data_IF_546735419179
#
_entry.id   IF_546735419179
#
_cell.length_a   1.000
_cell.length_b   1.000
_cell.length_c   1.000
_cell.angle_alpha   90.00
_cell.angle_beta   90.00
_cell.angle_gamma   90.00
#
_symmetry.space_group_name_H-M   'P 1'
#
loop_
_entity.id
_entity.type
_entity.pdbx_description
1 polymer ?
#
# COMPACT_ATOMS: atom_id res chain seq x y z
N UNK A 1 -4.86 10.38 18.06
CA UNK A 1 -5.05 10.80 17.18
C UNK A 1 -5.30 10.09 15.85
N UNK A 2 -6.66 10.14 15.38
CA UNK A 2 -6.71 8.54 13.91
C UNK A 2 -5.59 8.74 13.31
N UNK A 3 -4.98 7.25 13.01
CA UNK A 3 -3.84 6.98 12.09
C UNK A 3 -4.75 6.64 10.51
N UNK A 4 -4.38 7.13 9.70
CA UNK A 4 -5.05 7.00 8.17
C UNK A 4 -3.66 6.71 7.37
N UNK A 5 -3.18 4.95 6.50
CA UNK A 5 -2.16 4.72 5.81
C UNK A 5 -2.68 4.75 4.40
N UNK A 6 -2.19 5.20 3.32
CA UNK A 6 -1.69 4.79 2.22
C UNK A 6 -1.18 4.30 1.67
N UNK A 7 -1.57 3.48 0.91
CA UNK A 7 -0.48 2.11 0.70
C UNK A 7 -0.83 1.51 -0.94
N UNK A 8 0.35 1.66 -1.56
CA UNK A 8 0.46 1.52 -3.30
C UNK A 8 0.42 -0.21 -3.17
N UNK A 9 -0.42 -0.51 -4.21
CA UNK A 9 -0.48 -2.37 -4.40
C UNK A 9 0.10 -3.15 -5.63
N UNK A 10 1.10 -3.68 -5.40
CA UNK A 10 1.87 -4.31 -6.59
C UNK A 10 1.63 -5.84 -6.55
N UNK A 11 2.39 -6.74 -7.42
CA UNK A 11 1.86 -7.85 -7.73
C UNK A 11 2.15 -8.93 -6.41
N UNK A 12 2.75 -8.42 -5.17
CA UNK A 12 2.81 -9.10 -4.20
C UNK A 12 1.86 -8.18 -3.06
N UNK A 13 1.28 -8.72 -2.24
CA UNK A 13 0.38 -8.75 -1.05
C UNK A 13 0.59 -8.56 0.36
N UNK A 14 1.97 -9.47 0.48
CA UNK A 14 2.29 -9.78 1.83
C UNK A 14 3.12 -8.57 2.73
N UNK A 15 4.04 -7.80 1.65
CA UNK A 15 4.62 -6.59 2.22
C UNK A 15 3.18 -5.65 2.74
N UNK A 16 2.23 -5.42 2.33
CA UNK A 16 0.58 -4.79 2.70
C UNK A 16 0.45 -5.35 3.82
N UNK A 17 0.42 -6.29 3.75
CA UNK A 17 -0.05 -6.99 5.13
C UNK A 17 0.94 -6.84 6.39
N UNK A 18 2.29 -6.91 5.68
CA UNK A 18 3.22 -6.47 7.40
C UNK A 18 3.32 -5.18 7.36
N UNK A 19 2.41 -4.40 6.30
CA UNK A 19 2.20 -2.72 6.81
C UNK A 19 1.47 -2.33 7.68
N UNK A 20 -0.02 -2.90 7.15
CA UNK A 20 -0.56 -2.86 7.76
C UNK A 20 -0.42 -3.60 9.34
N UNK A 21 -0.40 -4.64 9.59
CA UNK A 21 -0.11 -5.24 10.90
C UNK A 21 0.83 -4.43 12.01
N UNK A 22 1.89 -3.79 11.40
CA UNK A 22 3.29 -2.98 11.88
C UNK A 22 2.72 -1.68 12.18
N UNK A 23 1.90 -0.82 11.56
CA UNK A 23 1.58 0.23 11.75
C UNK A 23 0.47 0.81 12.29
N UNK A 24 -0.51 -0.62 12.41
CA UNK A 24 -1.46 -0.43 12.83
C UNK A 24 -2.84 0.61 12.65
N UNK A 25 -3.25 0.79 11.69
CA UNK A 25 -3.89 2.06 11.31
C UNK A 25 -4.88 1.95 11.82
N UNK A 26 -6.11 2.87 11.56
CA UNK A 26 -7.17 3.04 12.15
C UNK A 26 -8.38 2.91 10.54
N UNK A 27 -7.98 3.57 9.22
CA UNK A 27 -8.28 3.03 8.40
C UNK A 27 -7.08 2.86 7.03
N UNK A 28 -7.34 2.30 6.77
CA UNK A 28 -6.69 1.83 4.90
C UNK A 28 -7.13 2.59 3.97
N UNK A 29 -6.45 3.49 3.07
CA UNK A 29 -6.62 3.80 1.77
C UNK A 29 -5.63 2.69 0.77
N UNK A 30 -6.61 1.87 -0.38
CA UNK A 30 -5.50 1.21 -1.10
C UNK A 30 -5.53 1.87 -2.48
N UNK A 31 -4.29 2.09 -3.11
CA UNK A 31 -3.67 2.92 -4.32
C UNK A 31 -3.62 1.58 -5.36
N UNK A 32 -4.40 0.95 -6.38
CA UNK A 32 -4.49 0.02 -7.04
C UNK A 32 -4.54 0.31 -8.31
N UNK A 33 -4.02 -0.72 -9.27
CA UNK A 33 -3.85 -0.49 -10.41
C UNK A 33 -5.48 -1.08 -11.28
N UNK A 34 -6.33 -0.88 -12.00
CA UNK A 34 -7.02 -1.26 -12.76
C UNK A 34 -6.81 -1.93 -13.87
N UNK A 35 -7.76 -2.86 -14.66
CA UNK A 35 -7.60 -3.65 -15.51
C UNK A 35 -7.53 -5.21 -15.07
N UNK A 36 -7.46 -6.41 -16.21
CA UNK A 36 -7.61 -7.50 -15.95
C UNK A 36 -6.68 -8.21 -15.60
N UNK A 37 -5.05 -7.08 -15.33
CA UNK A 37 -4.26 -7.31 -15.31
C UNK A 37 -3.81 -6.30 -13.39
N UNK A 38 -4.78 -5.75 -13.53
CA UNK A 38 -4.18 -4.66 -12.43
C UNK A 38 -4.21 -5.16 -10.81
N UNK A 39 -3.62 -4.48 -9.71
CA UNK A 39 -3.98 -4.68 -8.21
C UNK A 39 -4.92 -5.11 -7.63
N UNK A 40 -5.99 -4.24 -8.59
CA UNK A 40 -7.65 -4.13 -8.14
C UNK A 40 -8.53 -5.61 -7.28
N UNK A 41 -8.23 -6.35 -8.29
CA UNK A 41 -8.27 -8.00 -7.38
C UNK A 41 -7.57 -8.14 -6.01
N UNK A 42 -6.68 -7.41 -5.65
CA UNK A 42 -6.12 -8.00 -4.47
C UNK A 42 -6.62 -7.24 -3.43
N UNK A 43 -7.53 -6.04 -3.32
CA UNK A 43 -8.20 -5.35 -2.88
C UNK A 43 -9.74 -5.60 -2.51
N UNK A 44 -10.88 -5.80 -3.45
CA UNK A 44 -11.79 -5.66 -3.96
C UNK A 44 -12.50 -7.71 -4.33
N UNK A 45 -11.18 -8.10 -5.26
CA UNK A 45 -11.93 -9.45 -5.82
C UNK A 45 -12.29 -10.34 -4.52
N UNK A 46 -13.28 -11.39 -5.27
CA UNK A 46 -14.12 -11.85 -4.26
C UNK A 46 -13.38 -13.30 -4.20
N UNK A 47 -13.67 -14.55 -3.19
CA UNK A 47 -12.99 -15.12 -2.64
C UNK A 47 -11.62 -14.88 -2.46
N UNK A 48 -10.91 -15.68 -3.61
CA UNK A 48 -9.16 -15.99 -2.85
C UNK A 48 -8.14 -14.79 -4.49
N UNK A 49 -7.91 -13.99 -4.05
CA UNK A 49 -7.64 -13.20 -5.67
C UNK A 49 -5.81 -13.21 -5.41
N UNK A 50 -5.51 -13.31 -3.62
CA UNK A 50 -4.52 -13.19 -3.54
C UNK A 50 -3.75 -14.58 -3.85
N UNK A 51 -2.69 -14.29 -4.32
CA UNK A 51 -1.91 -15.47 -4.50
C UNK A 51 -0.42 -15.62 -4.37
N UNK A 52 0.07 -16.56 -3.30
CA UNK A 52 1.71 -16.99 -3.57
C UNK A 52 2.00 -17.63 -4.18
N UNK A 53 2.89 -17.15 -5.04
CA UNK A 53 3.70 -17.79 -5.85
C UNK A 53 5.35 -18.41 -5.71
N UNK A 54 5.64 -19.14 -6.08
CA UNK A 54 7.01 -19.83 -6.35
C UNK A 54 7.24 -20.19 -7.76
N UNK A 55 8.02 -19.16 -8.70
CA UNK A 55 8.33 -18.78 -9.44
C UNK A 55 7.32 -18.63 -10.55
N UNK A 56 6.70 -19.58 -11.45
CA UNK A 56 5.70 -19.23 -12.33
C UNK A 56 4.10 -20.31 -11.54
N UNK A 57 4.48 -20.89 -10.36
CA UNK A 57 3.53 -21.62 -9.88
C UNK A 57 2.74 -21.07 -8.57
N UNK A 58 1.53 -20.64 -8.77
CA UNK A 58 0.45 -20.96 -7.37
C UNK A 58 0.68 -21.54 -6.37
N UNK A 59 0.98 -21.50 -5.61
CA UNK A 59 1.48 -22.70 -4.23
C UNK A 59 0.28 -22.54 -3.02
N UNK A 60 0.09 -21.29 -3.12
CA UNK A 60 -1.87 -20.87 -1.91
C UNK A 60 -2.50 -20.00 -2.85
N UNK A 61 -3.77 -20.07 -2.55
CA UNK A 61 -4.40 -18.58 -2.84
C UNK A 61 -4.89 -18.06 -1.38
N UNK A 62 -4.96 -16.95 -1.12
CA UNK A 62 -5.52 -16.62 -0.36
C UNK A 62 -6.96 -14.85 -0.12
N UNK A 63 -7.50 -14.92 0.80
CA UNK A 63 -8.86 -13.84 0.34
C UNK A 63 -7.81 -12.38 -0.20
N UNK A 64 -9.01 -11.57 -0.32
CA UNK A 64 -8.25 -9.92 -0.68
C UNK A 64 -7.46 -9.65 0.81
N UNK A 65 -6.62 -8.29 0.67
CA UNK A 65 -5.83 -7.71 1.75
C UNK A 65 -6.94 -7.20 2.68
N UNK A 66 -8.13 -6.27 2.44
CA UNK A 66 -8.94 -6.18 3.41
C UNK A 66 -9.54 -7.45 4.38
N UNK A 67 -9.52 -8.54 4.19
CA UNK A 67 -10.11 -9.88 4.51
C UNK A 67 -8.99 -10.23 5.36
N UNK A 68 -8.13 -10.39 4.79
CA UNK A 68 -7.03 -10.95 5.41
C UNK A 68 -6.16 -10.10 6.96
N UNK A 69 -6.88 -8.92 6.99
CA UNK A 69 -6.32 -8.03 8.11
C UNK A 69 -7.28 -7.36 9.15
N UNK A 70 -8.81 -8.07 8.31
CA UNK A 70 -9.62 -8.08 9.29
C UNK A 70 -10.55 -6.46 9.33
N UNK A 71 -10.41 -5.86 8.19
CA UNK A 71 -10.91 -4.77 8.09
C UNK A 71 -12.45 -4.74 8.26
N UNK A 72 -13.02 -5.72 7.71
CA UNK A 72 -14.28 -5.77 7.95
C UNK A 72 -15.58 -4.48 7.59
N UNK A 73 -16.17 -3.94 8.16
CA UNK A 73 -16.79 -2.81 7.19
C UNK A 73 -16.24 -1.49 7.51
N UNK A 74 -15.11 -1.36 8.77
CA UNK A 74 -14.13 -0.12 8.62
C UNK A 74 -14.12 -0.15 6.88
N UNK A 75 -13.44 -0.58 5.74
CA UNK A 75 -13.30 -0.16 4.71
C UNK A 75 -14.15 -0.61 3.67
N UNK A 76 -14.72 0.65 3.24
CA UNK A 76 -15.50 0.91 1.90
C UNK A 76 -15.18 1.14 1.05
N UNK A 77 -14.72 0.48 -0.38
CA UNK A 77 -14.21 0.50 -1.60
C UNK A 77 -14.31 1.84 -2.25
N UNK A 78 -15.53 2.62 -2.11
CA UNK A 78 -15.94 4.04 -2.55
C UNK A 78 -15.12 4.98 -2.29
N UNK A 79 -14.90 4.78 -1.01
CA UNK A 79 -14.28 5.69 0.38
C UNK A 79 -12.65 5.75 0.09
N UNK A 80 -12.11 3.66 0.41
CA UNK A 80 -10.52 3.80 0.36
C UNK A 80 -10.34 2.98 -0.29
N UNK A 81 -10.54 3.32 -1.73
CA UNK A 81 -9.75 2.55 -2.99
C UNK A 81 -9.50 3.50 -4.04
N UNK A 82 -8.55 3.86 -4.05
CA UNK A 82 -7.97 4.53 -5.47
C UNK A 82 -7.55 3.54 -6.54
N UNK A 83 -8.29 3.60 -7.59
CA UNK A 83 -7.92 3.72 -9.24
C UNK A 83 -6.96 4.05 -10.01
N UNK A 84 -6.05 3.62 -10.22
CA UNK A 84 -5.55 4.18 -11.25
C UNK A 84 -5.05 3.57 -12.74
N UNK A 85 -5.61 4.13 -13.55
CA UNK A 85 -5.57 3.32 -15.15
C UNK A 85 -4.42 2.89 -16.01
N UNK A 86 -3.83 3.95 -15.86
CA UNK A 86 -2.23 3.85 -16.11
C UNK A 86 -1.19 3.86 -14.98
N UNK A 87 -0.81 2.61 -14.13
CA UNK A 87 0.29 2.54 -13.03
C UNK A 87 1.12 3.08 -13.63
N UNK A 88 2.06 3.10 -14.92
CA UNK A 88 3.40 3.67 -15.31
C UNK A 88 2.97 5.11 -15.95
N UNK A 89 2.01 5.55 -15.80
CA UNK A 89 1.46 7.02 -15.79
C UNK A 89 1.97 7.66 -14.36
N UNK A 90 3.35 8.42 -14.44
CA UNK A 90 3.97 9.08 -13.00
C UNK A 90 2.73 10.39 -12.49
N UNK A 91 2.34 11.01 -13.75
CA UNK A 91 1.59 12.47 -13.57
C UNK A 91 -0.34 11.83 -12.93
N UNK A 92 -0.71 10.75 -13.71
CA UNK A 92 -1.79 10.24 -12.76
C UNK A 92 -1.33 9.39 -11.86
N UNK A 93 -0.72 9.10 -11.45
CA UNK A 93 -0.41 8.59 -10.08
C UNK A 93 -0.54 9.54 -9.19
N UNK A 94 0.80 10.89 -9.44
CA UNK A 94 0.68 11.23 -8.94
C UNK A 94 -0.19 12.56 -7.94
N UNK A 95 -0.75 12.97 -9.06
CA UNK A 95 -1.73 13.58 -8.78
C UNK A 95 -3.21 13.31 -8.07
N UNK A 96 -3.84 12.23 -8.38
CA UNK A 96 -4.84 11.36 -7.61
C UNK A 96 -4.16 11.22 -6.44
N UNK A 97 -2.85 10.65 -6.03
CA UNK A 97 -2.48 10.24 -4.72
C UNK A 97 -2.73 11.75 -3.61
N UNK A 98 -1.77 12.79 -4.38
CA UNK A 98 -1.42 14.41 -3.75
C UNK A 98 -3.23 14.78 -3.86
N UNK A 99 -3.73 14.78 -4.26
CA UNK A 99 -5.25 15.27 -4.12
C UNK A 99 -6.00 15.12 -3.20
N UNK A 100 -5.76 13.32 -3.08
CA UNK A 100 -5.98 12.68 -1.82
C UNK A 100 -5.48 13.01 -0.33
N UNK A 101 -4.33 13.39 -0.35
CA UNK A 101 -4.02 13.27 0.77
C UNK A 101 -4.45 14.81 1.08
N UNK A 102 -4.10 15.88 0.56
CA UNK A 102 -4.93 17.33 0.41
C UNK A 102 -6.11 17.56 0.97
N UNK A 103 -6.86 16.95 0.82
CA UNK A 103 -8.20 16.42 0.63
C UNK A 103 -8.33 15.99 2.31
N UNK A 104 -7.82 14.81 2.69
CA UNK A 104 -7.68 14.24 4.05
C UNK A 104 -6.70 15.38 5.28
N UNK A 105 -6.03 16.50 4.51
CA UNK A 105 -5.40 17.04 5.86
C UNK A 105 -6.30 18.46 5.81
N UNK A 106 -7.37 18.60 5.00
CA UNK A 106 -8.67 19.77 5.56
C UNK A 106 -9.35 19.14 6.89
N UNK A 107 -9.18 17.99 7.05
CA UNK A 107 -9.86 17.84 8.15
C UNK A 107 -9.08 17.71 8.94
N UNK A 108 -8.19 18.23 9.43
CA UNK A 108 -7.06 18.28 10.60
C UNK A 108 -7.24 17.26 11.33
N UNK A 109 -7.33 15.90 11.38
CA UNK A 109 -7.73 15.11 12.92
C UNK A 109 -6.88 13.82 12.75
N UNK A 110 -6.15 13.81 11.69
CA UNK A 110 -5.55 12.47 11.63
C UNK A 110 -4.60 12.74 11.01
N UNK A 111 -3.39 11.73 11.72
CA UNK A 111 -2.18 11.43 11.23
C UNK A 111 -2.13 10.68 9.76
N UNK A 112 -1.51 11.50 8.91
CA UNK A 112 -1.62 10.91 7.63
C UNK A 112 -0.25 9.96 7.35
N UNK A 113 0.20 8.64 6.77
CA UNK A 113 1.14 8.15 6.84
C UNK A 113 0.88 7.53 5.18
N UNK A 114 2.01 7.37 4.41
CA UNK A 114 2.27 6.42 3.37
C UNK A 114 3.39 5.70 3.20
N UNK A 115 3.29 4.33 2.39
CA UNK A 115 3.70 3.59 2.59
C UNK A 115 3.76 3.33 0.54
N UNK A 116 4.99 2.67 0.24
CA UNK A 116 5.15 3.27 -1.02
C UNK A 116 6.01 1.93 -1.44
N UNK A 117 5.84 0.59 -0.89
CA UNK A 117 6.08 -0.74 -1.20
C UNK A 117 6.27 -1.55 -2.22
N UNK A 118 4.70 -1.70 -2.53
CA UNK A 118 3.53 -2.27 -3.70
C UNK A 118 4.12 -1.44 -4.74
N UNK A 119 3.58 -2.09 -5.59
CA UNK A 119 3.52 -0.85 -7.36
C UNK A 119 4.24 -0.94 -8.57
N UNK A 120 3.95 -0.71 -8.96
CA UNK A 120 5.14 -0.27 -10.62
C UNK A 120 5.91 0.38 -9.60
N UNK A 121 7.41 0.71 -10.44
CA UNK A 121 8.16 1.91 -10.30
C UNK A 121 7.54 3.47 -10.01
N UNK A 122 6.88 3.79 -11.16
CA UNK A 122 6.12 4.91 -11.05
C UNK A 122 5.22 5.42 -10.11
N UNK A 123 4.19 4.50 -9.91
CA UNK A 123 3.02 4.07 -8.86
C UNK A 123 4.21 4.58 -7.62
N UNK A 124 5.04 3.72 -7.39
CA UNK A 124 6.04 3.86 -5.86
C UNK A 124 6.60 5.34 -6.36
N UNK A 125 7.02 5.69 -6.96
CA UNK A 125 7.54 7.08 -7.08
C UNK A 125 6.73 8.14 -6.84
N UNK A 126 5.38 8.01 -7.43
CA UNK A 126 4.52 8.82 -7.29
C UNK A 126 4.05 9.16 -5.79
N UNK A 127 3.64 7.60 -4.86
CA UNK A 127 3.36 8.20 -3.72
C UNK A 127 4.79 8.49 -2.88
N UNK A 128 5.64 8.89 -2.82
CA UNK A 128 7.03 9.36 -2.48
C UNK A 128 6.97 10.40 -2.76
N UNK A 129 6.75 11.29 -3.70
CA UNK A 129 6.84 12.13 -4.05
C UNK A 129 5.60 13.20 -3.50
N UNK A 130 4.42 12.56 -3.53
CA UNK A 130 3.32 12.86 -3.15
C UNK A 130 3.12 13.20 -1.58
N UNK A 131 4.28 12.00 -0.94
CA UNK A 131 3.81 11.48 0.68
C UNK A 131 4.67 13.48 1.26
N UNK A 132 6.09 13.56 0.45
CA UNK A 132 7.20 14.47 0.87
C UNK A 132 6.91 15.49 0.44
N UNK A 133 5.88 15.81 -0.63
CA UNK A 133 4.91 17.34 -1.31
C UNK A 133 4.46 17.69 -0.06
N UNK A 134 3.35 16.90 0.52
CA UNK A 134 2.66 17.35 1.77
C UNK A 134 2.95 16.74 3.21
N UNK A 135 4.09 16.63 3.26
CA UNK A 135 4.63 16.35 4.28
C UNK A 135 3.90 15.44 5.23
N UNK A 136 3.71 14.06 4.79
CA UNK A 136 3.66 13.24 5.44
C UNK A 136 4.44 12.00 5.83
N UNK A 137 4.61 11.26 6.74
CA UNK A 137 5.26 10.20 6.94
C UNK A 137 4.97 9.01 5.92
N UNK A 138 6.30 8.95 5.50
CA UNK A 138 6.50 7.62 4.65
C UNK A 138 7.40 6.58 5.44
N UNK A 139 6.60 5.28 4.39
CA UNK A 139 6.89 4.12 5.30
C UNK A 139 7.63 3.23 3.92
N UNK A 140 8.48 2.21 4.21
CA UNK A 140 8.87 1.29 3.62
C UNK A 140 8.60 -0.25 4.04
N UNK A 141 8.22 -1.54 3.66
CA UNK A 141 8.35 -2.71 4.16
C UNK A 141 9.52 -3.21 3.15
N UNK A 142 10.45 -3.92 3.93
CA UNK A 142 11.81 -4.59 3.01
C UNK A 142 12.10 -6.00 3.59
N UNK A 143 12.66 -6.99 2.68
CA UNK A 143 12.74 -8.26 3.36
C UNK A 143 13.69 -8.14 4.31
N UNK A 144 13.55 -8.70 5.72
CA UNK A 144 14.34 -9.10 7.11
C UNK A 144 15.92 -10.28 6.40
N UNK A 145 16.80 -9.60 6.18
CA UNK A 145 18.17 -9.97 5.75
C UNK A 145 18.92 -10.56 6.94
N UNK A 146 17.78 -11.89 7.53
CA UNK A 146 18.31 -12.08 9.13
C UNK A 146 18.56 -14.12 8.53
N UNK A 147 20.18 -14.01 8.15
CA UNK A 147 20.66 -15.43 8.63
C UNK A 147 21.33 -16.15 7.29
N UNK A 148 21.74 -16.57 6.91
CA UNK A 148 22.08 -18.25 6.14
C UNK A 148 21.48 -19.46 6.51
N UNK A 149 20.48 -19.74 7.49
CA UNK A 149 20.68 -20.79 8.22
C UNK A 149 19.50 -21.78 8.09
N UNK A 150 18.49 -20.00 7.50
CA UNK A 150 17.10 -21.04 7.98
C UNK A 150 16.23 -20.31 6.87
N UNK A 151 15.41 -20.44 6.18
CA UNK A 151 14.60 -19.21 5.47
C UNK A 151 12.99 -19.07 6.43
N UNK A 152 13.68 -18.31 6.89
CA UNK A 152 11.94 -17.48 7.99
C UNK A 152 12.22 -16.61 7.25
N UNK A 153 11.16 -15.70 6.30
CA UNK A 153 11.25 -14.87 5.46
C UNK A 153 10.47 -13.76 6.07
N UNK A 154 11.45 -13.41 6.91
CA UNK A 154 10.81 -12.06 7.62
C UNK A 154 10.78 -10.65 6.60
N UNK A 155 9.74 -9.89 6.78
CA UNK A 155 9.60 -8.13 6.24
C UNK A 155 9.46 -7.42 7.55
N UNK A 156 10.07 -6.04 7.38
CA UNK A 156 10.06 -5.38 7.97
C UNK A 156 9.48 -3.89 7.64
N UNK A 157 8.56 -2.89 8.01
CA UNK A 157 7.83 -2.06 7.99
C UNK A 157 8.76 -0.81 8.86
N UNK A 158 9.75 -0.06 7.92
CA UNK A 158 10.30 0.99 8.62
C UNK A 158 10.21 2.69 8.00
N UNK A 159 10.25 3.21 8.63
CA UNK A 159 10.28 4.89 8.50
C UNK A 159 11.03 5.32 7.35
N UNK A 160 11.14 6.15 6.30
CA UNK A 160 12.03 6.66 5.83
C UNK A 160 12.53 8.07 6.09
N UNK A 161 13.61 8.36 6.00
CA UNK A 161 14.12 9.40 6.73
C UNK A 161 13.66 10.69 5.39
N UNK A 162 12.80 11.27 5.48
CA UNK A 162 12.56 12.82 4.49
C UNK A 162 13.33 13.97 4.78
N UNK A 163 14.24 14.50 6.22
CA UNK A 163 14.98 15.11 6.36
C UNK A 163 15.91 16.22 5.43
N UNK A 164 16.15 14.84 4.38
CA UNK A 164 16.82 16.06 3.71
C UNK A 164 15.89 16.97 2.65
N UNK A 165 14.70 17.57 2.73
CA UNK A 165 13.67 18.40 2.46
C UNK A 165 14.10 19.66 3.25
N UNK A 166 15.49 20.04 4.27
CA UNK A 166 15.69 20.93 4.80
C UNK A 166 16.75 21.76 3.83
#
# INVERSE_FOLDING_TARGET
MSKILLVTIGGSFQPIITTIQSLQPDRVIFIASDGEKGSKSQVIGEGTPCEVRRGAEVIERLPNIPTQVGLGDRFQPQRDLILVQNPDDLGECYSKIRDRISNLQQENSHEIMADYTGGTKSLSAAMAMAAIDCGISLYITIAARDNLVKVERGEVTQRVDTSFRS
#
